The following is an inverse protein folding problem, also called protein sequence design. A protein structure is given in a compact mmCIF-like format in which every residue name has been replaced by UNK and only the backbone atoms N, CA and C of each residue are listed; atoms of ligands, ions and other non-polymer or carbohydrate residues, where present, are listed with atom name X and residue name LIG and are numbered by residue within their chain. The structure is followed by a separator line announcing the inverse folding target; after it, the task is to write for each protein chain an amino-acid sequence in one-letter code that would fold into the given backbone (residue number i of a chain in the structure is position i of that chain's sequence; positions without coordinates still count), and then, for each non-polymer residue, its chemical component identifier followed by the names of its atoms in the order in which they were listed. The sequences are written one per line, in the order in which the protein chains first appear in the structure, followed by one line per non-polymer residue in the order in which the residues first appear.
data_IF_128124534257
#
_entry.id   IF_128124534257
#
_cell.length_a   1.000
_cell.length_b   1.000
_cell.length_c   1.000
_cell.angle_alpha   90.00
_cell.angle_beta   90.00
_cell.angle_gamma   90.00
#
_symmetry.space_group_name_H-M   'P 1'
#
loop_
_entity.id
_entity.type
_entity.pdbx_description
1 polymer ?
#
# COMPACT_ATOMS: atom_id res chain seq x y z
N UNK A 1 5.30 6.28 -18.49
CA UNK A 1 4.51 7.95 -17.93
C UNK A 1 3.02 7.11 -17.07
N UNK A 2 2.96 5.90 -16.56
CA UNK A 2 2.25 5.82 -15.67
C UNK A 2 2.18 5.26 -14.02
N UNK A 3 3.94 5.67 -13.84
CA UNK A 3 4.22 5.37 -12.81
C UNK A 3 4.12 6.73 -11.99
N UNK A 4 4.37 7.75 -12.35
CA UNK A 4 4.11 9.55 -11.65
C UNK A 4 3.00 9.61 -10.97
N UNK A 5 2.25 9.00 -11.15
CA UNK A 5 0.46 9.08 -10.47
C UNK A 5 1.03 8.38 -8.95
N UNK A 6 1.21 7.13 -8.92
CA UNK A 6 1.55 6.46 -7.85
C UNK A 6 2.35 6.80 -6.67
N UNK A 7 3.72 7.66 -7.40
CA UNK A 7 4.54 8.39 -6.13
C UNK A 7 4.02 9.62 -5.86
N UNK A 8 2.79 10.58 -6.53
CA UNK A 8 2.08 12.14 -5.79
C UNK A 8 1.42 11.17 -4.84
N UNK A 9 0.47 10.39 -4.54
CA UNK A 9 0.04 9.79 -3.52
C UNK A 9 0.50 9.24 -2.28
N UNK A 10 1.54 9.02 -1.89
CA UNK A 10 2.06 8.86 -0.63
C UNK A 10 2.76 9.90 -1.07
N UNK A 11 3.39 10.51 -1.37
CA UNK A 11 3.94 11.85 -1.32
C UNK A 11 3.09 13.17 -0.05
N UNK A 12 1.61 12.87 -0.72
CA UNK A 12 0.67 13.90 -0.41
C UNK A 12 0.06 13.49 1.25
N UNK A 13 0.23 12.16 1.63
CA UNK A 13 -0.08 11.69 2.99
C UNK A 13 1.01 12.42 4.07
N UNK A 14 1.82 12.64 3.65
CA UNK A 14 3.06 13.33 4.94
C UNK A 14 2.61 14.76 5.12
N UNK A 15 2.35 15.57 4.24
CA UNK A 15 1.93 16.79 4.28
C UNK A 15 0.90 17.17 5.57
N UNK A 16 0.23 16.36 6.35
CA UNK A 16 -1.12 16.42 7.07
C UNK A 16 -0.89 16.32 8.38
N UNK A 17 0.28 16.01 8.87
CA UNK A 17 0.65 15.44 10.57
C UNK A 17 0.90 15.82 11.30
N UNK A 18 1.38 17.39 11.19
CA UNK A 18 1.94 18.38 12.23
C UNK A 18 0.65 18.85 12.51
N UNK A 19 -0.25 19.35 12.04
CA UNK A 19 -1.57 20.41 12.69
C UNK A 19 -3.26 19.76 12.41
N UNK A 20 -3.56 18.26 13.32
CA UNK A 20 -4.07 17.92 13.68
C UNK A 20 -4.94 18.74 14.69
N UNK A 21 -6.30 18.88 15.31
CA UNK A 21 -6.50 19.62 16.36
C UNK A 21 -6.42 18.35 17.25
N UNK A 22 -6.84 17.96 18.60
CA UNK A 22 -6.72 17.11 19.21
C UNK A 22 -8.28 16.73 19.45
N UNK A 23 -7.90 15.19 19.10
CA UNK A 23 -9.84 14.90 19.35
C UNK A 23 -10.76 16.02 18.45
N UNK A 24 -11.01 16.05 16.58
CA UNK A 24 -12.03 16.98 16.53
C UNK A 24 -13.45 16.66 17.09
N UNK A 25 -13.92 18.02 17.63
CA UNK A 25 -15.15 17.88 18.32
C UNK A 25 -16.19 17.64 17.20
N UNK A 26 -16.36 16.47 16.03
CA UNK A 26 -17.20 15.78 15.40
C UNK A 26 -18.36 15.94 15.24
N UNK A 27 -18.90 16.23 16.37
CA UNK A 27 -20.46 16.43 16.39
C UNK A 27 -20.80 18.09 16.21
N UNK A 28 -20.13 18.79 16.63
CA UNK A 28 -19.73 20.32 16.31
C UNK A 28 -20.06 20.94 15.38
N UNK A 29 -18.81 19.83 14.32
CA UNK A 29 -18.55 20.40 12.76
C UNK A 29 -19.61 19.28 12.09
N UNK A 30 -19.92 18.54 12.45
CA UNK A 30 -21.56 17.65 11.33
C UNK A 30 -22.43 18.72 11.77
N UNK A 31 -22.87 19.27 13.12
CA UNK A 31 -23.84 20.23 13.00
C UNK A 31 -23.69 21.56 11.98
N UNK A 32 -22.60 21.76 12.01
CA UNK A 32 -22.16 23.28 11.54
C UNK A 32 -22.44 22.87 9.68
N UNK A 33 -22.17 21.66 9.38
CA UNK A 33 -22.10 21.35 7.93
C UNK A 33 -23.61 20.73 7.38
N UNK A 34 -24.08 20.59 8.42
CA UNK A 34 -25.79 19.80 8.51
C UNK A 34 -26.58 21.37 8.21
N UNK A 35 -26.34 22.46 8.91
CA UNK A 35 -26.57 23.76 8.56
C UNK A 35 -26.22 24.48 7.83
N UNK A 36 -25.08 24.32 7.14
CA UNK A 36 -24.82 24.61 5.76
C UNK A 36 -25.33 24.33 4.67
N UNK A 37 -25.41 22.79 4.82
CA UNK A 37 -26.63 21.80 3.50
C UNK A 37 -27.58 22.79 3.60
N UNK A 38 -28.26 22.66 4.83
CA UNK A 38 -29.69 22.82 5.09
C UNK A 38 -30.13 24.48 4.10
N UNK A 39 -28.91 25.13 4.65
CA UNK A 39 -28.88 27.09 4.56
C UNK A 39 -28.66 26.77 3.01
N UNK A 40 -28.40 26.47 1.70
CA UNK A 40 -27.86 26.16 0.53
C UNK A 40 -28.99 25.66 -0.49
N UNK A 41 -30.42 26.10 0.36
CA UNK A 41 -31.47 26.21 -0.83
C UNK A 41 -31.67 25.14 -2.01
N UNK A 42 -31.14 23.77 -1.86
CA UNK A 42 -31.56 22.73 -2.36
C UNK A 42 -32.53 22.11 -2.55
N UNK A 43 -32.96 22.07 -3.65
CA UNK A 43 -34.22 21.38 -4.16
C UNK A 43 -34.04 20.13 -3.88
N UNK A 44 -34.96 19.44 -3.14
CA UNK A 44 -34.94 17.91 -2.49
C UNK A 44 -35.38 17.49 -3.34
N UNK A 45 -35.97 17.43 -4.06
CA UNK A 45 -36.26 16.86 -5.61
C UNK A 45 -35.37 16.59 -6.80
N UNK A 46 -34.14 18.01 -6.77
CA UNK A 46 -33.43 17.31 -7.61
C UNK A 46 -32.56 16.61 -7.65
N UNK A 47 -32.20 15.53 -9.04
CA UNK A 47 -31.22 14.53 -9.03
C UNK A 47 -29.88 14.70 -8.45
N UNK A 48 -29.36 15.96 -8.24
CA UNK A 48 -27.75 15.84 -8.09
C UNK A 48 -28.41 16.13 -5.95
N UNK A 49 -29.84 16.04 -5.04
CA UNK A 49 -29.80 16.15 -4.30
C UNK A 49 -29.70 14.57 -3.99
N UNK A 50 -30.88 14.05 -4.64
CA UNK A 50 -30.81 12.65 -4.18
C UNK A 50 -29.48 12.06 -4.84
N UNK A 51 -28.48 12.16 -5.46
CA UNK A 51 -27.37 11.59 -5.24
C UNK A 51 -26.18 11.69 -4.80
N UNK A 52 -26.40 13.10 -3.74
CA UNK A 52 -25.84 13.73 -2.60
C UNK A 52 -26.15 12.61 -1.55
N UNK A 53 -27.45 12.23 -1.25
CA UNK A 53 -28.04 11.65 -0.18
C UNK A 53 -27.38 9.72 -0.56
N UNK A 54 -27.89 9.92 -1.47
CA UNK A 54 -27.00 8.04 -1.80
C UNK A 54 -25.78 8.05 -1.31
N UNK A 55 -24.89 8.80 -1.90
CA UNK A 55 -23.85 8.57 -1.22
C UNK A 55 -23.50 9.11 -0.18
N UNK A 56 -24.38 10.35 0.97
CA UNK A 56 -24.19 10.49 2.05
C UNK A 56 -24.09 9.08 3.07
N UNK A 57 -25.16 8.32 2.58
CA UNK A 57 -26.02 7.40 3.10
C UNK A 57 -24.82 5.90 2.98
N UNK A 58 -24.35 5.71 1.55
CA UNK A 58 -23.06 5.07 1.48
C UNK A 58 -22.03 5.29 2.42
N UNK A 59 -21.61 6.28 2.26
CA UNK A 59 -20.06 6.83 3.00
C UNK A 59 -19.98 6.66 4.86
N UNK A 60 -21.25 7.08 5.07
CA UNK A 60 -22.03 7.85 6.73
C UNK A 60 -20.98 6.31 7.38
N UNK A 61 -21.65 5.25 6.66
CA UNK A 61 -21.20 3.40 8.14
C UNK A 61 -19.95 3.45 7.54
N UNK A 62 -19.14 3.91 6.57
CA UNK A 62 -17.78 3.50 6.37
C UNK A 62 -16.86 4.62 7.24
N UNK A 63 -17.32 5.87 7.22
CA UNK A 63 -16.60 6.85 8.32
C UNK A 63 -16.76 6.54 9.13
N UNK A 64 -17.54 6.00 9.55
CA UNK A 64 -17.92 5.89 11.20
C UNK A 64 -16.83 4.57 11.39
N UNK A 65 -16.96 3.22 10.63
CA UNK A 65 -15.95 2.53 11.16
C UNK A 65 -14.58 3.03 11.09
N UNK A 66 -14.61 3.70 10.02
CA UNK A 66 -12.97 3.96 9.73
C UNK A 66 -11.91 4.92 10.93
N UNK A 67 -13.60 5.60 11.72
CA UNK A 67 -12.87 6.32 12.98
C UNK A 67 -12.96 5.97 13.92
N UNK A 68 -13.70 4.54 13.86
CA UNK A 68 -13.28 3.90 15.49
C UNK A 68 -12.37 2.67 15.07
N UNK A 69 -11.78 2.66 13.89
CA UNK A 69 -10.50 1.78 13.58
C UNK A 69 -8.96 2.45 13.39
N UNK A 70 -9.28 3.96 12.90
CA UNK A 70 -7.76 4.24 12.90
C UNK A 70 -7.74 5.94 13.48
N UNK A 71 -6.63 5.86 13.96
CA UNK A 71 -6.18 6.97 15.40
C UNK A 71 -5.62 8.16 14.90
N UNK A 72 -5.10 8.25 13.78
CA UNK A 72 -4.21 8.96 12.61
C UNK A 72 -4.69 9.31 11.79
N UNK A 73 -4.67 10.94 11.26
CA UNK A 73 -5.03 10.84 9.40
C UNK A 73 -4.20 9.96 8.54
N UNK A 74 -2.86 9.89 9.15
CA UNK A 74 -1.92 9.13 8.25
C UNK A 74 -2.91 7.67 8.14
N UNK A 75 -3.14 7.20 9.12
CA UNK A 75 -3.64 5.97 8.97
C UNK A 75 -5.02 5.61 8.16
N UNK A 76 -5.71 6.63 8.12
CA UNK A 76 -6.17 7.15 7.54
C UNK A 76 -5.90 6.99 5.88
N UNK A 77 -5.46 7.84 5.72
CA UNK A 77 -4.82 7.41 4.14
C UNK A 77 -3.94 6.68 4.25
N UNK A 78 -3.26 6.20 4.47
CA UNK A 78 -2.67 4.96 4.22
C UNK A 78 -3.65 3.96 3.95
N UNK A 79 -4.67 3.16 5.09
CA UNK A 79 -5.68 2.62 4.84
C UNK A 79 -6.51 2.39 3.42
N UNK A 80 -7.15 3.68 3.19
CA UNK A 80 -8.00 3.83 1.95
C UNK A 80 -7.13 4.02 0.57
N UNK A 81 -5.92 4.47 0.51
CA UNK A 81 -4.72 3.97 -0.79
C UNK A 81 -4.37 2.78 -0.83
N UNK A 82 -4.50 2.02 -0.15
CA UNK A 82 -4.36 0.78 0.16
C UNK A 82 -5.72 -0.10 -0.69
N UNK A 83 -6.66 -0.06 -0.05
CA UNK A 83 -8.29 -0.26 -0.34
C UNK A 83 -8.41 -0.14 -1.86
N UNK A 84 -8.01 1.24 -2.54
CA UNK A 84 -8.62 1.89 -3.36
C UNK A 84 -7.50 1.35 -4.79
N UNK A 85 -6.27 0.85 -4.06
CA UNK A 85 -5.37 0.26 -5.42
C UNK A 85 -5.44 -1.38 -5.43
N UNK A 86 -6.64 -1.76 -4.65
CA UNK A 86 -6.16 -3.53 -4.74
C UNK A 86 -7.02 -3.36 -5.84
N UNK A 87 -6.55 -4.68 -6.57
CA UNK A 87 -7.33 -5.23 -7.78
C UNK A 87 -8.94 -5.70 -8.04
N UNK A 88 -9.51 -5.16 -6.76
CA UNK A 88 -11.23 -5.42 -6.77
C UNK A 88 -11.52 -3.62 -7.49
N UNK A 89 -11.07 -2.94 -7.41
CA UNK A 89 -11.04 -1.14 -7.88
C UNK A 89 -10.38 -1.35 -9.10
N UNK A 90 -9.94 -1.94 -9.73
CA UNK A 90 -8.73 -1.98 -10.86
C UNK A 90 -10.02 -2.17 -12.27
N UNK A 91 -11.08 -2.45 -12.07
CA UNK A 91 -12.60 -3.18 -12.92
C UNK A 91 -12.80 -1.37 -13.14
N UNK A 92 -12.89 -0.71 -11.90
CA UNK A 92 -13.34 0.57 -12.52
C UNK A 92 -12.55 2.23 -12.99
N UNK A 93 -12.83 2.78 -13.62
CA UNK A 93 -12.17 3.89 -14.20
C UNK A 93 -11.20 4.69 -13.44
N UNK A 94 -10.10 5.87 -13.69
CA UNK A 94 -9.69 6.09 -13.10
C UNK A 94 -10.16 7.49 -12.04
N UNK A 95 -11.29 7.94 -12.67
CA UNK A 95 -12.33 8.90 -12.21
C UNK A 95 -13.50 8.02 -11.07
N UNK A 96 -13.72 6.93 -11.59
CA UNK A 96 -14.31 5.85 -10.53
C UNK A 96 -14.06 6.00 -9.31
N UNK A 97 -12.40 5.48 -9.54
CA UNK A 97 -11.53 4.98 -8.56
C UNK A 97 -11.47 5.87 -7.01
N UNK A 98 -11.22 7.33 -7.61
CA UNK A 98 -10.58 8.68 -7.53
C UNK A 98 -11.98 8.95 -6.46
N UNK A 99 -13.48 9.19 -7.31
CA UNK A 99 -14.57 9.25 -6.82
C UNK A 99 -14.77 8.85 -5.40
N UNK A 100 -14.47 7.05 -5.39
CA UNK A 100 -15.35 6.54 -4.08
C UNK A 100 -13.84 7.01 -3.02
N UNK A 101 -12.66 7.00 -3.26
CA UNK A 101 -11.56 7.55 -2.43
C UNK A 101 -11.55 8.80 -1.89
N UNK A 102 -12.32 9.89 -2.79
CA UNK A 102 -12.49 11.26 -2.18
C UNK A 102 -13.23 11.09 -1.56
N UNK A 103 -14.75 10.69 -1.59
CA UNK A 103 -15.94 10.62 -0.80
C UNK A 103 -15.71 9.76 0.87
N UNK A 104 -14.74 8.73 0.58
CA UNK A 104 -14.75 7.97 1.77
C UNK A 104 -13.72 8.71 2.65
N UNK A 105 -12.57 8.94 1.87
CA UNK A 105 -11.91 9.96 3.02
C UNK A 105 -12.66 11.39 3.69
N UNK A 106 -13.15 11.97 2.90
CA UNK A 106 -13.96 12.99 3.39
C UNK A 106 -15.17 12.79 4.32
N UNK A 107 -15.68 11.66 4.14
CA UNK A 107 -16.53 11.33 5.62
C UNK A 107 -15.89 10.93 6.37
N UNK A 108 -14.82 10.09 5.95
CA UNK A 108 -13.81 9.73 7.58
C UNK A 108 -13.22 10.99 7.94
N UNK A 109 -12.63 11.72 7.28
CA UNK A 109 -11.79 12.55 8.22
C UNK A 109 -12.77 13.97 8.81
N UNK A 110 -14.10 14.14 8.15
CA UNK A 110 -14.65 15.32 8.55
C UNK A 110 -16.16 15.26 8.88
N UNK A 111 -16.43 13.89 8.34
CA UNK A 111 -17.64 13.16 8.69
C UNK A 111 -19.17 13.83 7.62
N UNK A 112 -18.49 14.18 6.84
CA UNK A 112 -19.63 15.03 5.74
C UNK A 112 -18.94 15.09 4.19
N UNK A 113 -19.16 14.76 3.13
CA UNK A 113 -18.92 15.22 1.37
C UNK A 113 -18.19 15.91 1.41
N UNK A 114 -17.32 16.24 0.58
CA UNK A 114 -16.40 17.09 -0.12
C UNK A 114 -17.62 18.29 -0.80
N UNK A 115 -18.24 19.36 -0.84
CA UNK A 115 -18.78 20.00 -2.09
C UNK A 115 -20.47 19.42 -2.58
N UNK A 116 -20.85 18.10 -1.52
CA UNK A 116 -21.84 17.51 -2.19
C UNK A 116 -21.56 16.25 -2.91
N UNK A 117 -20.15 15.77 -2.80
CA UNK A 117 -19.90 14.38 -3.23
C UNK A 117 -19.03 14.43 -4.32
N UNK A 118 -18.12 13.68 -4.75
CA UNK A 118 -17.80 13.31 -6.03
C UNK A 118 -19.13 12.47 -7.03
N UNK A 119 -19.68 13.00 -7.73
CA UNK A 119 -20.88 12.41 -8.68
C UNK A 119 -20.21 11.51 -9.78
N UNK A 120 -19.02 11.40 -9.62
CA UNK A 120 -18.32 10.20 -10.50
C UNK A 120 -18.32 8.66 -9.84
N UNK A 121 -18.64 8.91 -8.82
CA UNK A 121 -18.95 7.93 -8.18
C UNK A 121 -19.90 6.51 -8.57
N UNK A 122 -19.09 5.35 -8.75
CA UNK A 122 -20.17 4.37 -9.48
C UNK A 122 -21.24 3.62 -8.23
N UNK A 123 -21.13 4.07 -6.95
CA UNK A 123 -22.06 3.55 -5.90
C UNK A 123 -23.32 4.17 -6.36
N UNK A 124 -23.19 5.18 -7.19
CA UNK A 124 -24.56 5.98 -7.92
C UNK A 124 -25.48 4.63 -8.56
N UNK A 125 -24.72 4.59 -9.60
CA UNK A 125 -25.11 3.42 -10.30
C UNK A 125 -25.72 2.10 -10.09
N UNK A 126 -25.18 1.80 -8.86
CA UNK A 126 -25.57 0.35 -8.12
C UNK A 126 -24.50 -0.52 -8.56
N UNK A 127 -23.32 -0.03 -8.78
CA UNK A 127 -22.15 -0.97 -9.65
C UNK A 127 -21.09 -1.70 -8.60
N UNK A 128 -20.64 -0.59 -7.66
CA UNK A 128 -19.88 -1.03 -6.51
C UNK A 128 -20.97 -1.68 -5.28
N UNK A 129 -20.49 -2.75 -4.65
CA UNK A 129 -20.85 -3.28 -3.45
C UNK A 129 -19.87 -3.06 -1.97
N UNK A 130 -20.43 -2.93 -1.34
CA UNK A 130 -19.33 -2.47 0.02
C UNK A 130 -18.98 -4.00 0.22
N UNK A 131 -17.67 -4.66 0.08
CA UNK A 131 -17.10 -5.43 0.40
C UNK A 131 -16.38 -5.46 1.70
N UNK A 132 -16.23 -6.78 2.77
CA UNK A 132 -15.82 -6.63 3.37
C UNK A 132 -14.37 -6.54 3.36
N UNK A 133 -13.61 -6.90 4.25
CA UNK A 133 -11.57 -6.80 3.74
C UNK A 133 -11.39 -8.35 3.57
N UNK A 134 -12.44 -9.17 3.90
CA UNK A 134 -12.47 -10.60 3.67
C UNK A 134 -12.69 -10.60 2.34
N UNK A 135 -13.69 -10.73 1.99
CA UNK A 135 -14.38 -10.54 0.56
C UNK A 135 -13.23 -9.96 -0.65
N UNK A 136 -12.85 -9.10 -0.33
CA UNK A 136 -11.41 -8.11 -0.93
C UNK A 136 -10.32 -8.96 -1.22
N UNK A 137 -9.95 -9.41 -0.32
CA UNK A 137 -8.77 -10.05 0.00
C UNK A 137 -9.22 -11.66 -1.04
N UNK A 138 -10.48 -12.55 -0.92
CA UNK A 138 -10.93 -13.58 -1.27
C UNK A 138 -10.42 -13.42 -3.04
N UNK A 139 -11.33 -12.57 -3.60
CA UNK A 139 -11.09 -11.74 -4.94
C UNK A 139 -9.88 -11.35 -4.46
N UNK A 140 -9.09 -11.23 -4.82
CA UNK A 140 -7.95 -10.50 -4.90
C UNK A 140 -6.92 -11.79 -5.08
N UNK A 141 -7.15 -12.65 -4.11
CA UNK A 141 -6.41 -13.87 -3.78
C UNK A 141 -6.76 -14.96 -5.48
N UNK A 142 -8.33 -15.02 -5.50
CA UNK A 142 -8.55 -16.16 -6.67
C UNK A 142 -7.90 -15.02 -7.99
N UNK A 143 -8.12 -13.68 -7.89
CA UNK A 143 -7.41 -13.10 -9.53
C UNK A 143 -6.44 -13.40 -9.84
N UNK A 144 -5.34 -13.41 -8.73
CA UNK A 144 -3.80 -13.62 -8.67
C UNK A 144 -3.41 -15.08 -9.29
N UNK A 145 -4.44 -16.27 -8.66
CA UNK A 145 -3.84 -17.35 -8.68
C UNK A 145 -5.04 -17.99 -10.55
N UNK A 146 -5.60 -16.83 -10.84
CA UNK A 146 -6.19 -17.29 -12.52
C UNK A 146 -4.84 -16.50 -13.28
N UNK A 147 -4.65 -15.31 -12.88
CA UNK A 147 -3.06 -14.84 -13.34
C UNK A 147 -2.19 -15.70 -13.49
N UNK A 148 -1.80 -16.15 -12.17
CA UNK A 148 -0.41 -17.26 -12.30
C UNK A 148 -0.88 -18.74 -13.34
N UNK A 149 -2.41 -18.92 -12.86
CA UNK A 149 -2.73 -19.85 -13.66
C UNK A 149 -2.53 -20.17 -15.61
N UNK A 150 -2.50 -18.60 -16.02
CA UNK A 150 -2.33 -18.04 -17.65
C UNK A 150 -1.58 -17.87 -17.45
N UNK A 151 -0.76 -17.46 -16.88
CA UNK A 151 1.09 -17.02 -16.93
C UNK A 151 2.08 -18.79 -17.42
N UNK A 152 1.32 -19.33 -16.31
CA UNK A 152 1.94 -21.12 -16.52
C UNK A 152 1.73 -21.79 -17.29
N UNK A 153 0.40 -21.53 -18.05
CA UNK A 153 -0.37 -22.10 -19.55
C UNK A 153 -0.20 -22.02 -20.16
N UNK A 154 0.40 -20.70 -20.63
CA UNK A 154 0.78 -20.16 -21.11
C UNK A 154 2.10 -20.16 -22.14
N UNK A 155 3.44 -21.02 -20.88
CA UNK A 155 4.15 -21.27 -20.87
C UNK A 155 4.29 -22.77 -20.98
N UNK A 156 3.01 -23.32 -21.06
CA UNK A 156 2.94 -25.04 -21.21
C UNK A 156 3.66 -25.80 -20.35
N UNK A 157 3.39 -24.90 -18.72
CA UNK A 157 3.72 -25.87 -17.69
C UNK A 157 2.26 -25.70 -16.84
N UNK A 158 1.58 -27.34 -17.01
CA UNK A 158 0.71 -28.11 -16.52
C UNK A 158 0.58 -27.90 -15.03
N UNK A 159 -0.49 -27.06 -14.87
CA UNK A 159 -0.76 -27.63 -13.15
C UNK A 159 -0.49 -29.32 -12.63
N UNK A 160 -0.81 -30.01 -13.10
CA UNK A 160 -0.40 -31.31 -12.32
C UNK A 160 1.20 -32.03 -12.59
N UNK A 161 1.94 -30.99 -13.02
CA UNK A 161 3.41 -31.09 -13.17
C UNK A 161 4.26 -29.81 -11.69
N UNK A 162 3.40 -29.02 -11.76
CA UNK A 162 3.59 -27.82 -10.41
C UNK A 162 2.85 -28.82 -8.95
N UNK A 163 1.75 -28.80 -9.08
CA UNK A 163 1.12 -29.90 -8.04
C UNK A 163 2.19 -31.03 -7.11
N UNK A 164 2.94 -31.45 -7.55
CA UNK A 164 4.01 -32.35 -6.92
C UNK A 164 5.23 -32.02 -5.76
N UNK A 165 4.77 -30.21 -6.06
CA UNK A 165 5.92 -29.02 -5.26
C UNK A 165 5.37 -28.63 -4.12
N UNK A 166 5.89 -28.47 -3.49
CA UNK A 166 5.29 -27.08 -2.01
C UNK A 166 6.56 -26.06 -2.35
N UNK A 167 6.14 -25.45 -2.98
CA UNK A 167 6.92 -23.97 -3.54
C UNK A 167 6.69 -23.20 -3.05
N UNK A 168 7.57 -21.84 -2.88
CA UNK A 168 7.59 -21.13 -2.14
C UNK A 168 7.96 -19.44 -3.16
N UNK A 169 7.41 -18.61 -3.02
CA UNK A 169 7.77 -17.42 -3.87
C UNK A 169 8.31 -16.22 -2.93
N UNK A 170 9.38 -15.97 -3.15
CA UNK A 170 9.51 -15.00 -2.57
C UNK A 170 10.28 -13.48 -2.66
N UNK A 171 9.72 -12.66 -2.52
CA UNK A 171 10.22 -11.19 -3.83
C UNK A 171 10.99 -10.55 -2.62
N UNK A 172 11.84 -9.99 -3.33
CA UNK A 172 12.49 -8.62 -2.83
C UNK A 172 12.15 -7.66 -2.84
N UNK A 173 12.00 -6.85 -1.40
CA UNK A 173 10.93 -5.77 -1.25
C UNK A 173 11.69 -4.48 -2.11
N UNK A 174 12.93 -4.52 -2.33
CA UNK A 174 13.35 -3.31 -2.91
C UNK A 174 13.56 -2.82 -4.40
N UNK A 175 13.80 -4.16 -4.90
CA UNK A 175 13.78 -4.10 -6.56
C UNK A 175 12.32 -5.01 -7.22
N UNK A 176 11.40 -5.55 -6.44
CA UNK A 176 10.64 -7.06 -6.64
C UNK A 176 11.39 -7.41 -7.43
N UNK A 177 12.02 -8.65 -7.37
CA UNK A 177 12.94 -9.27 -7.49
C UNK A 177 12.35 -10.64 -6.99
N UNK A 178 11.94 -11.68 -7.84
CA UNK A 178 11.16 -12.76 -7.84
C UNK A 178 12.06 -14.07 -7.46
N UNK A 179 12.46 -14.88 -6.38
CA UNK A 179 13.10 -16.40 -6.49
C UNK A 179 11.95 -17.24 -6.04
N UNK A 180 12.13 -18.79 -6.50
CA UNK A 180 11.56 -19.83 -6.63
C UNK A 180 12.48 -20.95 -5.64
N UNK A 181 11.78 -21.36 -4.31
CA UNK A 181 12.34 -22.68 -3.66
C UNK A 181 11.52 -23.73 -3.35
N UNK A 182 11.40 -24.77 -3.14
CA UNK A 182 10.81 -26.10 -2.71
C UNK A 182 10.77 -26.60 -4.37
N UNK A 183 11.62 -26.66 -4.99
CA UNK A 183 11.58 -27.16 -6.45
C UNK A 183 12.49 -27.92 -6.21
N UNK A 184 13.03 -29.60 -6.51
CA UNK A 184 14.48 -29.89 -7.22
C UNK A 184 14.99 -29.66 -8.22
N UNK A 185 13.88 -29.54 -9.16
CA UNK A 185 14.38 -29.25 -11.01
C UNK A 185 14.62 -27.63 -10.93
N UNK A 186 16.39 -28.19 -10.89
CA UNK A 186 16.46 -26.50 -11.60
C UNK A 186 16.16 -25.83 -12.81
N UNK A 187 16.02 -26.56 -13.76
CA UNK A 187 15.48 -26.17 -15.10
C UNK A 187 14.07 -25.54 -14.96
N UNK A 188 13.21 -26.42 -14.05
CA UNK A 188 11.77 -25.52 -13.88
C UNK A 188 12.05 -24.11 -13.04
N UNK A 189 12.78 -24.60 -12.34
CA UNK A 189 12.80 -23.16 -11.13
C UNK A 189 13.29 -22.11 -11.95
N UNK A 190 14.54 -22.16 -12.68
CA UNK A 190 14.51 -21.17 -13.47
C UNK A 190 13.57 -20.67 -14.46
N UNK A 191 12.97 -21.81 -15.11
CA UNK A 191 11.90 -21.11 -15.97
C UNK A 191 10.77 -20.53 -15.37
N UNK A 192 10.25 -20.41 -14.07
CA UNK A 192 9.45 -20.10 -13.26
C UNK A 192 10.10 -18.64 -12.74
N UNK A 193 11.46 -18.38 -12.65
CA UNK A 193 11.38 -17.35 -11.76
C UNK A 193 11.94 -16.12 -13.23
N UNK A 194 11.94 -16.67 -14.52
CA UNK A 194 12.05 -15.93 -15.68
C UNK A 194 10.42 -15.75 -15.74
N UNK A 195 9.70 -16.34 -15.65
CA UNK A 195 8.29 -16.21 -16.23
C UNK A 195 7.79 -15.19 -15.29
N UNK A 196 7.98 -15.33 -13.67
CA UNK A 196 7.32 -14.45 -12.88
C UNK A 196 8.37 -13.11 -12.58
N UNK A 197 9.44 -13.46 -13.13
CA UNK A 197 10.15 -12.14 -13.24
C UNK A 197 9.90 -11.03 -14.43
N UNK A 198 9.09 -11.65 -15.52
CA UNK A 198 8.85 -11.12 -16.83
C UNK A 198 7.30 -9.54 -16.54
N UNK A 199 7.93 -9.09 -17.21
CA UNK A 199 7.14 -7.51 -16.87
C UNK A 199 6.73 -7.08 -15.36
N UNK A 200 5.67 -7.05 -15.07
CA UNK A 200 5.29 -6.59 -14.15
C UNK A 200 4.42 -7.58 -12.94
N UNK A 201 5.07 -9.10 -13.57
CA UNK A 201 4.31 -10.31 -12.87
C UNK A 201 5.13 -9.94 -11.10
N UNK A 202 6.19 -10.07 -10.82
CA UNK A 202 6.28 -9.90 -9.68
C UNK A 202 6.04 -8.57 -8.29
N UNK A 203 5.85 -7.99 -9.13
CA UNK A 203 5.08 -6.41 -9.07
C UNK A 203 4.10 -6.58 -8.51
N UNK A 204 3.31 -7.49 -9.34
CA UNK A 204 1.79 -7.48 -9.00
C UNK A 204 1.30 -8.69 -7.95
N UNK A 205 2.33 -9.69 -7.81
CA UNK A 205 2.43 -10.65 -6.44
C UNK A 205 2.80 -9.78 -5.31
N UNK A 206 3.71 -9.06 -5.59
CA UNK A 206 4.41 -8.32 -4.20
C UNK A 206 3.26 -7.56 -3.43
N UNK A 207 2.63 -6.54 -4.60
CA UNK A 207 1.35 -5.84 -4.32
C UNK A 207 0.05 -6.90 -3.19
N UNK A 208 0.07 -8.26 -4.54
CA UNK A 208 -1.28 -9.05 -3.24
C UNK A 208 -0.49 -9.06 -1.89
N UNK A 209 0.62 -10.08 -1.89
CA UNK A 209 1.16 -10.16 -0.43
C UNK A 209 1.11 -9.01 0.62
N UNK A 210 1.66 -7.82 0.03
CA UNK A 210 1.77 -6.84 1.25
C UNK A 210 0.23 -6.89 1.86
N UNK A 211 -1.22 -7.11 0.54
CA UNK A 211 -2.17 -6.45 0.97
C UNK A 211 -2.86 -7.64 2.01
N UNK A 212 -2.62 -8.85 1.55
CA UNK A 212 -3.14 -10.06 1.85
C UNK A 212 -2.99 -10.82 3.05
N UNK A 213 -1.72 -10.60 3.31
CA UNK A 213 -0.72 -11.08 4.65
C UNK A 213 -0.73 -10.10 5.89
N UNK A 214 -1.71 -8.90 5.85
CA UNK A 214 -1.36 -8.09 7.26
C UNK A 214 -1.11 -8.71 8.86
N UNK A 215 -1.87 -9.60 8.95
CA UNK A 215 -2.01 -10.42 10.12
C UNK A 215 -0.08 -10.63 10.22
N UNK A 216 0.78 -11.37 9.41
CA UNK A 216 2.16 -11.49 9.61
C UNK A 216 3.34 -10.07 9.16
N UNK A 217 2.96 -9.25 8.90
CA UNK A 217 3.87 -7.89 8.48
C UNK A 217 3.22 -7.20 9.63
N UNK A 218 3.97 -6.91 10.44
CA UNK A 218 4.17 -5.60 11.60
C UNK A 218 3.92 -4.33 11.24
N UNK A 219 3.20 -3.58 11.47
CA UNK A 219 3.69 -2.29 11.36
C UNK A 219 4.94 -1.50 11.74
N UNK A 220 5.80 -2.05 12.33
CA UNK A 220 7.17 -1.61 12.21
C UNK A 220 7.88 -2.02 10.78
N UNK A 221 7.54 -2.92 10.63
CA UNK A 221 8.35 -3.97 9.85
C UNK A 221 7.98 -3.02 8.03
N UNK A 222 6.72 -2.80 8.22
CA UNK A 222 6.14 -1.89 6.75
C UNK A 222 6.64 -0.47 7.11
N UNK A 223 6.88 0.55 7.89
CA UNK A 223 7.42 1.68 8.15
C UNK A 223 8.91 1.95 8.18
N UNK A 224 9.95 0.85 8.79
CA UNK A 224 11.22 0.26 8.31
C UNK A 224 10.87 0.23 6.63
N UNK A 225 10.34 -0.30 6.04
CA UNK A 225 10.14 -0.45 4.35
C UNK A 225 10.20 1.06 3.94
N UNK A 226 8.86 1.63 4.18
CA UNK A 226 8.46 2.25 3.58
C UNK A 226 9.71 3.68 3.58
N UNK A 227 10.07 3.61 4.57
CA UNK A 227 11.25 4.38 5.27
C UNK A 227 12.82 4.82 3.71
N UNK A 228 12.94 3.14 4.17
CA UNK A 228 14.18 2.96 3.64
C UNK A 228 13.79 2.35 2.06
N UNK A 229 12.68 2.24 1.54
CA UNK A 229 12.08 2.67 0.08
C UNK A 229 11.70 4.03 -0.56
N UNK A 230 11.81 4.84 0.32
CA UNK A 230 11.99 6.44 -0.61
C UNK A 230 13.34 6.63 -0.52
N UNK A 231 14.22 6.07 0.65
CA UNK A 231 15.99 6.30 0.07
C UNK A 231 16.32 6.20 -0.98
N UNK A 232 15.66 4.31 -1.28
CA UNK A 232 15.85 3.50 -3.14
C UNK A 232 15.28 4.53 -4.09
N UNK A 233 14.36 4.83 -3.73
CA UNK A 233 13.72 6.00 -4.42
C UNK A 233 14.03 6.94 -5.39
N UNK A 234 14.98 7.70 -4.32
CA UNK A 234 15.55 8.63 -4.65
C UNK A 234 17.39 8.77 -5.21
N UNK A 235 17.49 7.67 -4.17
CA UNK A 235 19.43 7.46 -4.36
C UNK A 235 19.52 6.52 -5.40
N UNK A 236 18.96 5.39 -5.69
CA UNK A 236 19.62 4.11 -6.28
C UNK A 236 19.79 3.27 -5.68
N UNK A 237 19.80 3.35 -4.66
CA UNK A 237 21.11 2.80 -3.64
C UNK A 237 20.50 1.52 -2.85
N UNK A 238 20.93 0.70 -2.82
CA UNK A 238 20.53 -0.65 -1.77
C UNK A 238 20.87 -0.04 -0.01
N UNK A 239 19.16 -0.25 0.63
CA UNK A 239 19.56 0.51 1.81
C UNK A 239 20.16 -0.53 3.02
N UNK A 240 20.11 -1.78 2.56
CA UNK A 240 21.00 -2.82 3.50
C UNK A 240 22.88 -2.77 3.34
N UNK A 241 23.11 -1.76 2.21
CA UNK A 241 24.53 -1.35 2.42
C UNK A 241 24.57 -0.48 3.65
N UNK A 242 23.87 -0.16 4.34
CA UNK A 242 24.12 0.19 5.44
C UNK A 242 24.16 -0.05 7.00
N UNK A 243 24.90 0.13 7.73
CA UNK A 243 25.00 -0.33 8.96
C UNK A 243 24.71 0.66 10.15
N UNK A 244 24.21 0.03 11.33
CA UNK A 244 24.30 1.35 12.29
C UNK A 244 25.42 1.59 13.09
N UNK A 245 25.79 2.53 13.47
CA UNK A 245 26.92 2.81 13.98
C UNK A 245 26.48 3.98 15.72
N UNK A 246 27.59 4.56 15.90
CA UNK A 246 27.17 5.51 16.79
C UNK A 246 26.86 7.17 15.81
N UNK A 247 27.78 7.48 14.75
CA UNK A 247 26.54 8.26 13.74
C UNK A 247 25.59 7.81 13.36
N UNK A 248 24.84 6.74 13.22
CA UNK A 248 23.68 6.81 12.43
C UNK A 248 23.97 5.28 11.73
N UNK A 249 23.04 5.53 10.61
CA UNK A 249 23.16 4.32 9.70
C UNK A 249 24.68 5.07 8.74
N UNK A 250 25.37 4.32 8.16
CA UNK A 250 26.84 4.35 7.20
C UNK A 250 27.33 3.23 6.65
N UNK A 251 27.21 3.63 5.52
CA UNK A 251 28.03 3.10 4.39
C UNK A 251 28.98 2.25 4.41
N UNK A 252 29.27 1.40 3.62
CA UNK A 252 30.99 0.61 3.63
C UNK A 252 31.92 2.06 3.19
N UNK A 253 31.58 3.03 2.71
CA UNK A 253 32.51 4.89 2.71
C UNK A 253 32.38 5.37 3.70
N UNK A 254 31.65 5.37 5.11
CA UNK A 254 31.39 5.89 6.15
C UNK A 254 30.65 7.35 5.91
N UNK A 255 29.86 7.50 4.63
CA UNK A 255 28.75 8.11 4.47
C UNK A 255 27.73 7.82 5.41
N UNK A 256 26.86 8.69 5.61
CA UNK A 256 25.65 8.75 6.52
C UNK A 256 24.54 8.83 5.41
N UNK A 257 23.45 8.11 5.65
CA UNK A 257 22.65 7.43 4.72
C UNK A 257 21.66 8.78 4.69
N UNK A 258 21.81 10.05 5.78
CA UNK A 258 20.86 11.26 5.47
C UNK A 258 21.52 12.42 4.97
N UNK A 259 23.03 11.75 4.59
CA UNK A 259 23.97 12.99 3.75
C UNK A 259 23.51 12.29 2.33
N UNK A 260 23.62 11.00 2.20
CA UNK A 260 23.74 10.78 0.90
C UNK A 260 22.01 11.10 0.58
N UNK A 261 20.94 10.76 0.86
CA UNK A 261 19.60 11.10 0.60
C UNK A 261 19.17 12.92 0.02
N UNK A 262 20.09 13.19 1.04
CA UNK A 262 19.92 15.26 0.98
C UNK A 262 20.93 15.42 -0.23
N UNK A 263 21.83 15.02 -0.90
CA UNK A 263 22.51 15.31 -1.69
C UNK A 263 21.66 14.73 -2.93
N UNK A 264 21.36 13.45 -3.22
CA UNK A 264 20.87 13.11 -4.24
C UNK A 264 19.25 13.84 -4.11
N UNK A 265 18.00 14.23 -3.51
CA UNK A 265 17.37 14.63 -3.39
C UNK A 265 17.62 16.20 -4.17
N UNK A 266 18.89 16.93 -4.34
CA UNK A 266 18.99 18.01 -4.50
C UNK A 266 18.91 17.89 -6.41
N UNK A 267 19.05 16.69 -7.12
CA UNK A 267 18.90 16.18 -8.74
C UNK A 267 17.90 15.34 -8.83
N UNK A 268 17.52 14.49 -7.69
CA UNK A 268 16.15 13.49 -8.16
C UNK A 268 15.42 14.30 -8.82
N UNK A 269 14.43 13.58 -9.72
CA UNK A 269 12.81 14.22 -10.19
C UNK A 269 11.91 13.27 -9.33
N UNK A 270 12.47 12.20 -8.67
CA UNK A 270 10.97 11.38 -7.95
C UNK A 270 10.34 12.21 -6.76
N UNK A 271 11.11 13.23 -6.53
CA UNK A 271 10.70 14.20 -5.50
C UNK A 271 10.42 15.82 -6.32
N UNK A 272 8.87 16.57 -6.80
CA UNK A 272 9.12 17.81 -6.85
C UNK A 272 9.66 18.64 -6.08
N UNK A 273 10.71 19.53 -6.79
CA UNK A 273 11.23 20.81 -6.30
C UNK A 273 10.88 21.52 -5.11
N UNK A 274 9.49 21.86 -5.23
CA UNK A 274 8.51 22.48 -3.86
C UNK A 274 8.62 21.12 -2.81
N UNK A 275 8.56 20.14 -3.20
CA UNK A 275 8.80 19.22 -1.90
C UNK A 275 9.90 18.33 -1.35
N UNK A 276 10.91 19.09 -1.80
CA UNK A 276 12.13 18.37 -1.27
C UNK A 276 13.09 18.80 -0.08
N UNK A 277 12.80 19.31 0.49
CA UNK A 277 12.85 19.76 1.72
C UNK A 277 11.71 19.28 2.34
N UNK A 278 10.40 19.14 2.75
CA UNK A 278 10.01 18.28 3.27
C UNK A 278 10.22 17.14 3.56
N UNK A 279 10.39 16.26 2.10
CA UNK A 279 10.54 14.93 2.17
C UNK A 279 11.98 14.47 2.71
N UNK A 280 13.04 15.06 2.97
CA UNK A 280 14.07 15.18 3.56
C UNK A 280 13.98 15.25 4.73
N UNK A 281 12.81 15.87 5.69
CA UNK A 281 12.67 15.99 7.20
C UNK A 281 11.70 15.04 7.45
N UNK A 282 10.68 14.17 6.56
CA UNK A 282 10.44 13.12 6.94
C UNK A 282 11.29 12.22 6.88
N UNK A 283 12.28 12.35 5.82
CA UNK A 283 12.69 10.71 5.91
C UNK A 283 14.10 10.93 7.37
N UNK A 284 14.45 12.24 7.68
CA UNK A 284 15.36 12.42 8.98
C UNK A 284 14.86 12.01 10.19
N UNK A 285 13.51 12.16 10.23
CA UNK A 285 12.40 12.08 11.53
C UNK A 285 12.21 10.47 11.54
N UNK A 286 12.20 9.79 10.35
CA UNK A 286 11.78 8.33 10.13
C UNK A 286 12.73 7.51 10.38
N UNK A 287 14.18 8.04 10.33
CA UNK A 287 15.34 7.09 10.53
C UNK A 287 15.56 7.37 11.98
N UNK A 288 15.61 8.55 12.31
CA UNK A 288 15.87 8.69 13.79
C UNK A 288 15.06 7.87 14.40
N UNK A 289 13.60 7.85 14.44
CA UNK A 289 12.36 6.76 15.13
C UNK A 289 13.48 5.38 14.92
N UNK A 290 13.72 4.88 13.48
CA UNK A 290 14.13 3.54 13.27
C UNK A 290 15.16 3.35 14.40
N UNK A 291 16.18 4.27 14.36
CA UNK A 291 16.87 4.18 15.51
C UNK A 291 16.82 4.07 16.47
N UNK A 292 16.04 5.18 17.22
CA UNK A 292 15.74 4.96 18.66
C UNK A 292 15.28 3.61 19.18
N UNK A 293 14.41 3.04 18.18
CA UNK A 293 13.33 1.66 18.39
C UNK A 293 14.29 0.28 18.30
N UNK A 294 15.65 0.88 17.90
CA UNK A 294 16.73 0.06 17.40
C UNK A 294 16.91 -0.73 15.91
N UNK A 295 17.08 -0.34 15.51
CA UNK A 295 17.14 -0.66 14.12
C UNK A 295 16.88 -2.11 13.40
N UNK A 296 18.15 -3.05 13.92
CA UNK A 296 17.86 -4.45 13.84
C UNK A 296 16.98 -4.89 14.82
N UNK A 297 16.48 -4.34 15.49
CA UNK A 297 15.67 -5.02 16.73
C UNK A 297 13.91 -4.82 15.39
N UNK A 298 13.76 -4.05 14.38
CA UNK A 298 12.71 -4.09 13.53
C UNK A 298 13.20 -4.93 12.74
N UNK A 299 11.97 -5.92 12.13
CA UNK A 299 12.05 -7.26 11.25
C UNK A 299 12.47 -6.45 9.95
N UNK A 300 12.78 -6.63 9.06
CA UNK A 300 12.81 -6.36 7.72
C UNK A 300 11.48 -7.09 7.04
N UNK A 301 11.32 -6.39 6.06
CA UNK A 301 9.83 -7.03 5.28
C UNK A 301 10.35 -8.36 4.53
N UNK A 302 9.87 -9.19 5.22
CA UNK A 302 9.76 -10.53 4.08
C UNK A 302 8.15 -10.53 3.09
N UNK A 303 8.36 -10.57 2.26
CA UNK A 303 7.50 -11.14 1.37
C UNK A 303 7.56 -12.51 0.55
N UNK A 304 7.22 -13.46 1.12
CA UNK A 304 6.96 -14.94 1.02
C UNK A 304 5.54 -15.30 1.05
N UNK A 305 5.22 -16.19 0.32
CA UNK A 305 3.97 -16.60 -0.14
C UNK A 305 4.14 -18.02 -0.91
N UNK A 306 3.37 -19.26 0.08
CA UNK A 306 3.47 -20.60 -0.58
C UNK A 306 2.44 -20.50 -1.94
N UNK A 307 3.07 -21.68 -2.70
CA UNK A 307 2.08 -22.46 -3.94
C UNK A 307 2.01 -23.62 -4.02
N UNK A 308 0.86 -24.16 -3.65
CA UNK A 308 0.46 -25.30 -3.64
C UNK A 308 -0.64 -25.99 -4.21
N UNK A 309 -0.70 -26.94 -4.84
CA UNK A 309 -1.85 -27.53 -5.75
C UNK A 309 -2.96 -26.46 -6.61
N UNK A 310 -1.79 -25.47 -7.70
CA UNK A 310 -2.19 -24.61 -8.31
C UNK A 310 -2.66 -23.60 -7.28
N UNK A 311 -2.48 -23.23 -6.08
CA UNK A 311 -3.18 -22.03 -5.60
C UNK A 311 -2.32 -20.93 -4.32
N UNK A 312 -1.79 -20.40 -4.64
CA UNK A 312 -1.48 -18.92 -2.95
C UNK A 312 -1.69 -19.65 -1.90
N UNK A 313 -1.02 -19.62 -1.20
CA UNK A 313 -1.11 -20.03 0.24
C UNK A 313 -0.22 -19.32 1.03
N UNK A 314 -1.09 -18.74 2.14
CA UNK A 314 -0.44 -17.53 3.30
C UNK A 314 0.11 -18.89 4.15
N UNK A 315 2.00 -18.41 4.27
CA UNK A 315 2.93 -18.78 5.34
C UNK A 315 2.46 -18.81 6.36
N UNK A 316 2.72 -19.84 7.35
CA UNK A 316 2.70 -19.85 9.07
C UNK A 316 3.93 -18.62 9.03
N UNK A 317 3.29 -17.84 10.21
CA UNK A 317 4.14 -16.81 10.75
C UNK A 317 5.79 -17.34 11.21
N UNK A 318 6.10 -18.74 11.58
CA UNK A 318 7.14 -19.21 11.75
C UNK A 318 7.89 -19.01 10.93
N UNK A 319 7.60 -19.65 9.82
CA UNK A 319 8.29 -19.73 8.34
C UNK A 319 9.08 -18.41 8.03
N UNK A 320 7.82 -17.20 8.11
CA UNK A 320 8.65 -15.77 8.05
C UNK A 320 9.72 -15.37 8.93
N UNK A 321 9.75 -15.93 10.04
CA UNK A 321 10.82 -15.08 10.86
C UNK A 321 12.09 -15.82 10.67
N UNK A 322 12.34 -17.38 10.05
CA UNK A 322 13.55 -18.38 10.10
C UNK A 322 13.90 -17.46 8.59
N UNK A 323 13.46 -16.87 7.94
CA UNK A 323 14.07 -16.31 6.74
C UNK A 323 14.96 -14.57 6.90
N UNK A 324 14.55 -14.09 7.91
CA UNK A 324 15.21 -12.93 8.34
C UNK A 324 16.57 -13.54 8.80
N UNK A 325 16.71 -14.33 9.39
CA UNK A 325 18.58 -14.89 9.91
C UNK A 325 19.20 -15.44 9.17
N UNK A 326 18.70 -16.40 8.04
CA UNK A 326 20.00 -16.87 7.08
C UNK A 326 20.42 -15.91 6.35
N UNK A 327 20.09 -14.60 6.08
CA UNK A 327 21.19 -13.35 5.59
C UNK A 327 22.00 -12.91 5.99
N UNK A 328 22.07 -13.12 7.34
CA UNK A 328 23.26 -12.31 7.92
C UNK A 328 24.34 -13.23 8.33
N UNK A 329 24.85 -14.94 7.68
CA UNK A 329 25.81 -15.36 8.20
C UNK A 329 27.17 -15.44 6.61
#
# INVERSE_FOLDING_TARGET
MKDTAYYNYYNISYRYTSNLPEKPDWKRKLELVEDKVKSNNHDPESERYKAFEKLEDTYYAMGVRNRAKYTTVSQVYAALSEKYSSNYYKQFSELEVTAMYDNELHMTLYGCLNGGGNLDDPHLKGEVRDVTEKQAHEYNRKTINMQLCNIFGNAGIDSAMLSKYNMTFSIDPYDCSLKVSGVDDAGLTAMLEKLLNKDHNARELFYHIMHSNRASISDNAKAKYHTLNSFVSVTGQDPRQYRQTEAGLVNGRGENILDVYREALKTSDAVPAQFKGTAYNVFEENIKKLLAEGFYRIPDLNLSIGYKDGMLQDLPNEDIMHNSFDQMA
#
